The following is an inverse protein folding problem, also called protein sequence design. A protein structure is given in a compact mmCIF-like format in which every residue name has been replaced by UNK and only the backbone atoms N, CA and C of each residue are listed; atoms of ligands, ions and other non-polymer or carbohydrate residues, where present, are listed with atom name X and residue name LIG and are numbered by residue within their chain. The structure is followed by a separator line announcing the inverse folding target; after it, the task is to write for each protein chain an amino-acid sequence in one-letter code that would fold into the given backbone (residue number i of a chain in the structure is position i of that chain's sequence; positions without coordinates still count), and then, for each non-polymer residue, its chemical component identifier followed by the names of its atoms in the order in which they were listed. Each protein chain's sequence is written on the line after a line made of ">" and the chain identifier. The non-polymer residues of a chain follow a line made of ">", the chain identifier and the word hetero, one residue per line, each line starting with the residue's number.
data_IF_877709936122
#
_entry.id   IF_877709936122
#
_cell.length_a   1.000
_cell.length_b   1.000
_cell.length_c   1.000
_cell.angle_alpha   90.00
_cell.angle_beta   90.00
_cell.angle_gamma   90.00
#
_symmetry.space_group_name_H-M   'P 1'
#
loop_
_entity.id
_entity.type
_entity.pdbx_description
1 polymer ?
#
# COMPACT_ATOMS: atom_id res chain seq x y z
N UNK A 1 22.72 4.28 -60.20
CA UNK A 1 21.73 3.69 -59.54
C UNK A 1 22.00 2.85 -58.17
N UNK A 2 23.63 2.39 -58.38
CA UNK A 2 23.98 1.59 -57.25
C UNK A 2 24.31 2.89 -56.17
N UNK A 3 24.76 3.66 -56.37
CA UNK A 3 25.12 4.37 -55.13
C UNK A 3 24.31 4.92 -54.18
N UNK A 4 22.70 4.94 -54.69
CA UNK A 4 21.65 5.20 -54.08
C UNK A 4 20.80 4.09 -53.02
N UNK A 5 21.70 2.92 -53.62
CA UNK A 5 20.73 2.02 -52.63
C UNK A 5 21.64 1.85 -51.90
N UNK A 6 23.00 1.80 -51.76
CA UNK A 6 24.16 1.83 -50.53
C UNK A 6 23.63 2.71 -49.16
N UNK A 7 23.31 3.82 -49.41
CA UNK A 7 22.59 4.77 -48.93
C UNK A 7 21.75 4.69 -47.79
N UNK A 8 20.86 4.21 -48.92
CA UNK A 8 19.32 3.49 -48.59
C UNK A 8 19.21 2.34 -47.67
N UNK A 9 20.34 1.33 -47.53
CA UNK A 9 20.73 0.15 -46.66
C UNK A 9 21.53 0.58 -45.34
N UNK A 10 22.11 1.84 -45.42
CA UNK A 10 23.00 2.61 -44.48
C UNK A 10 21.98 3.12 -43.32
N UNK A 11 21.07 3.83 -43.97
CA UNK A 11 19.80 4.97 -43.22
C UNK A 11 19.32 3.91 -42.23
N UNK A 12 18.79 2.54 -43.07
CA UNK A 12 17.68 1.23 -42.73
C UNK A 12 18.63 0.64 -41.61
N UNK A 13 19.91 0.44 -41.59
CA UNK A 13 20.68 -0.13 -40.33
C UNK A 13 20.76 0.90 -39.00
N UNK A 14 21.03 1.75 -39.18
CA UNK A 14 21.05 3.49 -37.94
C UNK A 14 19.59 2.91 -37.93
N UNK A 15 18.61 3.25 -38.41
CA UNK A 15 17.00 2.67 -37.84
C UNK A 15 17.12 1.73 -36.61
N UNK A 16 17.83 0.29 -37.58
CA UNK A 16 17.41 -0.55 -36.29
C UNK A 16 18.62 -0.60 -35.03
N UNK A 17 19.89 0.01 -35.56
CA UNK A 17 20.72 0.18 -34.05
C UNK A 17 20.38 1.18 -32.94
N UNK A 18 19.19 2.09 -32.90
CA UNK A 18 18.60 3.02 -32.59
C UNK A 18 17.48 2.55 -31.71
N UNK A 19 16.79 1.81 -32.08
CA UNK A 19 16.10 0.48 -30.55
C UNK A 19 16.75 -0.21 -29.67
N UNK A 20 17.16 1.39 -28.68
CA UNK A 20 17.28 0.43 -27.20
C UNK A 20 16.21 0.90 -26.73
N UNK A 21 15.30 -0.86 -26.96
CA UNK A 21 14.69 -1.08 -25.85
C UNK A 21 15.16 -0.66 -24.60
N UNK A 22 14.06 0.57 -23.98
CA UNK A 22 14.62 0.94 -22.43
C UNK A 22 14.25 -0.37 -21.74
N UNK A 23 15.53 -0.24 -21.05
CA UNK A 23 15.40 -1.47 -19.92
C UNK A 23 14.65 -1.92 -18.86
N UNK A 24 13.74 -0.71 -18.89
CA UNK A 24 12.34 -1.16 -17.85
C UNK A 24 11.30 0.03 -18.42
N UNK A 25 10.38 -0.28 -19.14
CA UNK A 25 9.07 0.16 -19.78
C UNK A 25 8.13 0.84 -18.65
N UNK A 26 7.60 1.43 -18.33
CA UNK A 26 6.60 1.09 -17.20
C UNK A 26 5.67 2.28 -18.42
N UNK A 27 3.78 2.28 -18.08
CA UNK A 27 2.77 2.43 -18.38
C UNK A 27 2.36 4.17 -18.00
N UNK A 28 2.94 5.25 -18.28
CA UNK A 28 3.35 6.18 -17.50
C UNK A 28 2.81 7.44 -17.98
N UNK A 29 2.27 7.24 -19.02
CA UNK A 29 0.88 7.90 -19.89
C UNK A 29 -0.23 7.74 -19.39
N UNK A 30 -0.74 6.81 -19.41
CA UNK A 30 -1.83 5.91 -18.41
C UNK A 30 -2.08 6.63 -17.15
N UNK A 31 -3.58 7.29 -17.22
CA UNK A 31 -3.87 8.55 -16.12
C UNK A 31 -4.08 7.33 -14.52
N UNK A 32 -4.38 6.29 -14.63
CA UNK A 32 -4.59 5.13 -13.72
C UNK A 32 -4.09 3.42 -13.81
N UNK A 33 -3.43 3.03 -13.07
CA UNK A 33 -2.81 2.01 -13.37
C UNK A 33 -3.81 1.13 -13.18
N UNK A 34 -4.38 -0.16 -13.89
CA UNK A 34 -4.86 -1.43 -13.50
C UNK A 34 -4.51 -2.42 -13.06
N UNK A 35 -5.17 -3.40 -12.29
CA UNK A 35 -4.79 -4.98 -11.67
C UNK A 35 -3.21 -5.11 -12.52
N UNK A 36 -3.69 -5.04 -14.20
CA UNK A 36 -2.77 -5.83 -15.24
C UNK A 36 -1.30 -5.03 -15.28
N UNK A 37 -1.87 -3.22 -14.73
CA UNK A 37 -0.43 -2.76 -15.25
C UNK A 37 0.24 -3.11 -13.64
N UNK A 38 -0.37 -3.08 -12.81
CA UNK A 38 0.26 -3.01 -11.40
C UNK A 38 1.39 -4.68 -11.50
N UNK A 39 0.87 -5.92 -12.13
CA UNK A 39 0.91 -7.04 -11.82
C UNK A 39 2.38 -6.66 -12.87
N UNK A 40 2.37 -6.07 -14.33
CA UNK A 40 3.38 -5.99 -15.30
C UNK A 40 4.55 -5.33 -14.35
N UNK A 41 4.24 -3.81 -14.00
CA UNK A 41 4.81 -2.90 -13.09
C UNK A 41 5.25 -3.82 -12.07
N UNK A 42 4.92 -4.52 -11.13
CA UNK A 42 6.15 -5.44 -10.46
C UNK A 42 6.88 -6.87 -10.51
N UNK A 43 6.54 -6.76 -11.36
CA UNK A 43 6.97 -8.22 -11.95
C UNK A 43 8.44 -7.13 -12.25
N UNK A 44 8.45 -5.99 -13.01
CA UNK A 44 9.68 -5.35 -13.30
C UNK A 44 10.31 -5.20 -12.40
N UNK A 45 9.88 -4.48 -11.41
CA UNK A 45 10.09 -3.65 -10.26
C UNK A 45 10.89 -5.01 -9.62
N UNK A 46 10.70 -6.00 -9.52
CA UNK A 46 11.20 -6.98 -8.70
C UNK A 46 12.57 -7.89 -9.44
N UNK A 47 12.16 -8.16 -11.11
CA UNK A 47 13.04 -8.81 -11.54
C UNK A 47 13.76 -8.43 -12.70
N UNK A 48 13.27 -7.07 -13.20
CA UNK A 48 14.28 -6.00 -14.27
C UNK A 48 14.64 -5.35 -13.62
N UNK A 49 15.50 -5.57 -12.59
CA UNK A 49 16.79 -4.94 -12.27
C UNK A 49 17.66 -5.56 -11.94
N UNK A 50 19.17 -5.08 -12.49
CA UNK A 50 19.95 -6.13 -11.83
C UNK A 50 20.80 -5.95 -10.40
N UNK A 51 21.28 -6.88 -10.21
CA UNK A 51 21.78 -6.48 -8.70
C UNK A 51 22.46 -5.61 -8.06
N UNK A 52 23.04 -4.03 -8.96
CA UNK A 52 24.30 -3.17 -8.95
C UNK A 52 22.66 -1.95 -9.34
N UNK A 53 21.86 -2.14 -9.59
CA UNK A 53 21.25 -1.26 -10.64
C UNK A 53 20.27 -0.69 -9.26
N UNK A 54 19.89 0.84 -8.88
CA UNK A 54 19.19 1.11 -8.24
C UNK A 54 17.58 1.08 -9.13
N UNK A 55 16.41 0.35 -8.00
CA UNK A 55 15.81 1.22 -8.47
C UNK A 55 14.68 2.14 -8.55
N UNK A 56 13.41 2.51 -8.92
CA UNK A 56 12.88 4.04 -8.51
C UNK A 56 12.62 4.37 -7.53
N UNK A 57 13.31 5.30 -6.72
CA UNK A 57 12.75 6.37 -5.57
C UNK A 57 12.23 7.65 -5.71
N UNK A 58 11.61 7.80 -4.74
CA UNK A 58 11.40 9.44 -4.23
C UNK A 58 12.00 10.67 -4.66
N UNK A 59 13.24 10.16 -4.24
CA UNK A 59 14.77 11.31 -3.87
C UNK A 59 15.38 11.02 -5.67
N UNK A 60 14.55 10.47 -6.80
CA UNK A 60 15.20 10.38 -8.04
C UNK A 60 14.08 11.44 -8.94
N UNK A 61 14.22 12.78 -9.57
CA UNK A 61 13.21 12.88 -10.34
C UNK A 61 12.85 12.63 -11.42
N UNK A 62 13.87 11.84 -12.14
CA UNK A 62 13.61 11.05 -13.71
C UNK A 62 12.53 9.80 -13.28
N UNK A 63 12.89 8.99 -12.58
CA UNK A 63 12.21 7.53 -12.06
C UNK A 63 10.96 8.04 -10.97
N UNK A 64 10.98 9.01 -9.44
CA UNK A 64 9.85 9.15 -9.10
C UNK A 64 8.61 9.14 -9.48
N UNK A 65 8.35 9.72 -10.09
CA UNK A 65 6.84 8.99 -11.24
C UNK A 65 6.11 7.73 -10.94
N UNK A 66 7.15 6.46 -11.01
CA UNK A 66 7.43 5.45 -10.99
C UNK A 66 6.46 4.95 -9.67
N UNK A 67 7.13 5.57 -8.85
CA UNK A 67 6.65 5.20 -7.00
C UNK A 67 5.64 6.01 -7.18
N UNK A 68 5.22 7.15 -7.81
CA UNK A 68 3.87 8.27 -7.08
C UNK A 68 2.98 7.25 -7.73
N UNK A 69 3.06 6.70 -9.25
CA UNK A 69 2.20 5.85 -9.79
C UNK A 69 1.97 4.37 -9.03
N UNK A 70 2.96 3.94 -8.64
CA UNK A 70 2.51 2.66 -7.63
C UNK A 70 1.90 2.76 -6.61
N UNK A 71 1.99 3.80 -5.53
CA UNK A 71 1.78 3.88 -4.60
C UNK A 71 0.88 5.36 -4.78
N UNK A 72 0.13 5.21 -5.60
CA UNK A 72 -1.15 6.52 -5.85
C UNK A 72 -2.86 5.64 -5.65
N UNK A 73 -3.13 6.36 -4.54
CA UNK A 73 -4.89 5.55 -3.54
C UNK A 73 -5.59 5.75 -5.12
N UNK A 74 -5.58 6.33 -5.66
CA UNK A 74 -6.56 6.88 -6.83
C UNK A 74 -6.53 5.63 -7.97
N UNK A 75 -5.80 4.96 -7.99
CA UNK A 75 -5.76 3.58 -8.97
C UNK A 75 -6.61 2.61 -8.41
N UNK A 76 -7.10 2.08 -7.48
CA UNK A 76 -8.19 1.74 -6.90
C UNK A 76 -9.33 2.33 -6.42
N UNK A 77 -8.89 3.54 -5.93
CA UNK A 77 -10.67 4.18 -5.51
C UNK A 77 -11.37 4.68 -6.53
N UNK A 78 -10.98 4.88 -8.19
CA UNK A 78 -11.52 5.31 -8.88
C UNK A 78 -12.61 4.07 -9.44
N UNK A 79 -11.83 3.01 -9.04
CA UNK A 79 -13.26 1.68 -9.28
C UNK A 79 -14.01 1.41 -8.10
N UNK A 80 -13.33 0.82 -6.69
CA UNK A 80 -14.07 0.15 -5.53
C UNK A 80 -14.69 1.60 -4.91
N UNK A 81 -14.84 3.29 -5.06
CA UNK A 81 -15.82 4.18 -4.61
C UNK A 81 -16.83 4.69 -6.04
N UNK A 82 -16.89 4.10 -7.19
CA UNK A 82 -17.60 4.30 -8.39
C UNK A 82 -19.02 3.51 -7.45
N UNK A 83 -20.19 4.39 -7.27
CA UNK A 83 -21.55 3.58 -6.85
C UNK A 83 -22.33 3.49 -8.21
N UNK A 84 -21.55 3.98 -9.26
CA UNK A 84 -22.75 3.20 -10.67
C UNK A 84 -22.09 1.81 -11.07
N UNK A 85 -20.96 1.28 -10.28
CA UNK A 85 -20.33 -0.13 -10.43
C UNK A 85 -21.42 -0.89 -9.48
N UNK A 86 -21.32 -2.38 -9.51
CA UNK A 86 -22.24 -3.35 -9.13
C UNK A 86 -21.53 -3.58 -8.31
N UNK A 87 -21.81 -3.89 -6.82
CA UNK A 87 -21.04 -4.27 -5.70
C UNK A 87 -19.94 -5.38 -6.07
N UNK A 88 -20.18 -6.15 -6.90
CA UNK A 88 -19.40 -7.90 -6.93
C UNK A 88 -18.43 -7.22 -7.68
N UNK A 89 -18.62 -6.49 -8.53
CA UNK A 89 -17.95 -6.54 -9.63
C UNK A 89 -16.38 -5.03 -8.93
N UNK A 90 -17.19 -4.32 -8.46
CA UNK A 90 -15.92 -3.41 -7.08
C UNK A 90 -15.28 -4.34 -6.05
N UNK A 91 -16.01 -5.10 -5.35
CA UNK A 91 -15.23 -5.91 -4.86
C UNK A 91 -14.01 -7.03 -5.10
N UNK A 92 -14.28 -7.93 -6.76
CA UNK A 92 -13.58 -8.80 -7.56
C UNK A 92 -12.55 -7.98 -7.80
N UNK A 93 -12.74 -6.29 -8.89
CA UNK A 93 -11.18 -5.54 -8.80
C UNK A 93 -10.37 -4.92 -6.90
N UNK A 94 -11.06 -4.96 -6.20
CA UNK A 94 -10.77 -4.95 -4.80
C UNK A 94 -9.90 -6.20 -4.24
N UNK A 95 -10.28 -7.14 -4.42
CA UNK A 95 -9.31 -8.71 -4.21
C UNK A 95 -8.10 -8.89 -5.45
N UNK A 96 -8.37 -7.99 -6.69
CA UNK A 96 -7.41 -8.12 -7.76
C UNK A 96 -6.23 -7.46 -6.79
N UNK A 97 -6.63 -6.21 -6.67
CA UNK A 97 -5.79 -5.10 -6.12
C UNK A 97 -4.80 -6.27 -4.82
N UNK A 98 -5.87 -6.61 -3.75
CA UNK A 98 -5.09 -6.83 -2.53
C UNK A 98 -4.16 -8.09 -2.89
N UNK A 99 -4.61 -8.93 -3.91
CA UNK A 99 -3.26 -9.87 -4.06
C UNK A 99 -2.13 -9.05 -4.89
N UNK A 100 -2.00 -7.84 -5.93
CA UNK A 100 -1.17 -7.33 -6.49
C UNK A 100 -0.53 -6.76 -5.36
N UNK A 101 -1.15 -5.86 -4.09
CA UNK A 101 -0.05 -5.21 -3.16
C UNK A 101 0.49 -6.10 -2.04
N UNK A 102 0.47 -7.66 -2.11
CA UNK A 102 0.77 -8.85 -1.50
C UNK A 102 2.31 -8.89 -2.54
N UNK A 103 2.37 -8.94 -3.58
CA UNK A 103 3.49 -8.96 -4.43
C UNK A 103 4.56 -7.52 -4.24
N UNK A 104 3.79 -6.54 -3.83
CA UNK A 104 4.47 -4.92 -3.88
C UNK A 104 5.50 -5.26 -2.51
N UNK A 105 5.20 -5.80 -1.51
CA UNK A 105 5.94 -6.12 -0.24
C UNK A 105 7.13 -5.94 -0.20
N UNK A 106 7.49 -7.28 -1.75
CA UNK A 106 9.27 -7.45 -1.53
C UNK A 106 9.96 -6.45 -2.66
N UNK A 107 9.42 -5.35 -3.06
CA UNK A 107 9.76 -4.46 -3.94
C UNK A 107 11.08 -3.80 -3.01
N UNK A 108 11.10 -3.50 -2.38
CA UNK A 108 11.81 -2.01 -1.49
C UNK A 108 12.32 -2.73 0.15
N UNK A 109 12.57 -3.75 0.11
CA UNK A 109 13.02 -4.60 1.27
C UNK A 109 14.21 -4.53 1.59
N UNK A 110 15.14 -4.31 0.96
CA UNK A 110 17.06 -4.77 0.37
C UNK A 110 17.56 -3.63 1.75
N UNK A 111 18.48 -4.29 2.23
CA UNK A 111 19.03 -3.02 3.40
C UNK A 111 20.94 -3.37 2.99
N UNK A 112 21.19 -2.82 3.51
CA UNK A 112 22.58 -2.08 3.59
C UNK A 112 23.35 -2.96 4.40
N UNK A 113 24.99 -2.83 4.30
CA UNK A 113 25.45 -3.36 4.96
C UNK A 113 25.57 -3.31 6.55
N UNK A 114 24.90 -2.42 7.04
CA UNK A 114 24.79 -2.05 8.51
C UNK A 114 23.38 -2.21 8.28
N UNK A 115 22.34 -2.64 8.01
CA UNK A 115 21.09 -3.46 8.37
C UNK A 115 20.38 -1.82 7.79
N UNK A 116 20.78 -1.18 7.19
CA UNK A 116 19.75 0.04 7.16
C UNK A 116 18.94 -0.53 5.98
N UNK A 117 17.36 0.16 5.63
CA UNK A 117 16.76 0.24 4.58
C UNK A 117 17.68 0.61 3.76
N UNK A 118 17.27 0.40 2.28
CA UNK A 118 17.90 1.04 1.23
C UNK A 118 17.11 2.04 0.94
N UNK A 119 15.88 1.68 0.57
CA UNK A 119 14.52 2.14 0.00
C UNK A 119 13.32 2.45 1.13
N UNK A 120 13.61 2.58 2.15
CA UNK A 120 12.77 2.84 3.65
C UNK A 120 11.96 3.40 3.50
N UNK A 121 11.81 4.82 2.60
CA UNK A 121 10.40 5.59 2.22
C UNK A 121 9.21 5.31 1.63
N UNK A 122 10.23 4.09 0.41
CA UNK A 122 9.20 3.56 -1.19
C UNK A 122 8.85 2.41 -0.33
N UNK A 123 9.72 1.49 0.47
CA UNK A 123 8.58 0.43 1.28
C UNK A 123 7.38 0.44 2.63
N UNK A 124 7.54 1.74 3.05
CA UNK A 124 6.63 2.11 3.89
C UNK A 124 5.55 3.08 3.08
N UNK A 125 5.60 3.48 1.66
CA UNK A 125 4.93 4.27 0.95
C UNK A 125 3.60 2.67 -0.16
N UNK A 126 4.58 1.68 0.00
CA UNK A 126 3.98 0.66 0.15
C UNK A 126 2.71 0.21 0.77
N UNK A 127 3.27 -0.01 1.81
CA UNK A 127 2.70 -0.09 3.40
C UNK A 127 1.22 0.81 3.49
N UNK A 128 1.56 2.07 3.25
CA UNK A 128 0.60 3.07 3.57
C UNK A 128 -0.38 2.62 2.24
N UNK A 129 -0.09 2.74 0.78
CA UNK A 129 -0.83 2.33 0.00
C UNK A 129 -2.05 0.89 0.37
N UNK A 130 -1.23 -0.17 0.88
CA UNK A 130 -1.71 -1.33 1.38
C UNK A 130 -2.81 -1.26 2.85
N UNK A 131 -2.54 -0.13 3.34
CA UNK A 131 -3.42 0.27 4.45
C UNK A 131 -4.42 0.74 3.81
N UNK A 132 -4.45 1.50 3.42
CA UNK A 132 -5.56 2.70 2.41
C UNK A 132 -6.83 1.27 1.95
N UNK A 133 -5.84 0.66 1.06
CA UNK A 133 -6.54 -0.88 0.46
C UNK A 133 -7.52 -1.36 1.11
N UNK A 134 -7.03 -1.54 2.09
CA UNK A 134 -7.58 -2.65 3.02
C UNK A 134 -8.69 -2.37 3.50
N UNK A 135 -8.87 -0.93 3.99
CA UNK A 135 -9.87 -0.51 4.34
C UNK A 135 -11.01 -0.34 3.63
N UNK A 136 -11.05 0.11 2.17
CA UNK A 136 -12.34 0.03 0.74
C UNK A 136 -12.27 -1.40 0.74
N UNK A 137 -11.20 -2.45 0.66
CA UNK A 137 -11.61 -3.49 0.47
C UNK A 137 -12.46 -4.49 1.54
N UNK A 138 -12.20 -4.19 2.61
CA UNK A 138 -12.99 -5.25 3.81
C UNK A 138 -14.46 -4.30 3.59
N UNK A 139 -14.31 -3.12 3.76
CA UNK A 139 -15.47 -2.70 3.77
C UNK A 139 -16.56 -2.93 2.45
N UNK A 140 -16.26 -3.12 1.09
CA UNK A 140 -16.89 -3.53 0.44
C UNK A 140 -17.73 -4.85 0.56
N UNK A 141 -16.36 -5.76 0.70
CA UNK A 141 -16.64 -7.33 1.19
C UNK A 141 -17.52 -7.40 2.20
N UNK A 142 -17.53 -6.31 2.98
CA UNK A 142 -18.51 -6.36 4.01
C UNK A 142 -20.14 -5.82 3.86
N UNK A 143 -19.77 -4.54 2.94
CA UNK A 143 -21.43 -4.48 1.99
C UNK A 143 -22.04 -5.39 1.45
N UNK A 144 -21.25 -6.42 0.71
CA UNK A 144 -21.70 -7.43 -0.81
C UNK A 144 -22.46 -8.67 0.37
N UNK A 145 -21.75 -8.77 1.64
CA UNK A 145 -22.35 -10.09 2.84
C UNK A 145 -23.44 -9.25 2.89
N UNK A 146 -23.70 -8.02 3.28
CA UNK A 146 -25.16 -7.36 4.07
C UNK A 146 -26.28 -7.48 2.86
N UNK A 147 -25.45 -6.92 1.60
CA UNK A 147 -26.56 -7.29 0.27
C UNK A 147 -27.16 -8.24 -0.13
N UNK A 148 -26.23 -9.31 0.58
CA UNK A 148 -26.58 -10.83 -0.45
C UNK A 148 -27.42 -11.78 0.68
N UNK A 149 -27.28 -11.20 1.93
CA UNK A 149 -27.60 -11.78 2.80
C UNK A 149 -29.06 -11.76 2.95
N UNK A 150 -30.38 -13.32 3.56
CA UNK A 150 -31.72 -13.06 3.28
C UNK A 150 -32.13 -12.66 4.64
N UNK A 151 -30.96 -12.67 5.39
CA UNK A 151 -31.40 -11.91 6.69
C UNK A 151 -30.00 -10.94 7.59
N UNK A 152 -29.84 -9.72 6.78
CA UNK A 152 -28.80 -8.96 7.38
C UNK A 152 -28.31 -9.06 8.82
N UNK A 153 -29.55 -9.05 9.67
CA UNK A 153 -29.63 -8.59 11.08
C UNK A 153 -28.93 -10.31 11.93
N UNK A 154 -28.96 -11.07 11.41
CA UNK A 154 -29.00 -12.40 11.78
C UNK A 154 -27.70 -12.47 12.73
N UNK A 155 -27.62 -13.54 13.71
CA UNK A 155 -26.26 -13.47 14.00
C UNK A 155 -25.42 -14.05 13.46
N UNK A 156 -25.40 -14.76 12.59
CA UNK A 156 -24.64 -15.62 11.48
C UNK A 156 -23.25 -14.79 10.43
N UNK A 157 -24.80 -13.37 10.39
CA UNK A 157 -24.08 -12.55 9.27
C UNK A 157 -23.25 -11.34 10.04
N UNK A 158 -23.74 -10.82 11.31
CA UNK A 158 -23.16 -10.27 12.49
C UNK A 158 -21.87 -10.51 12.93
N UNK A 159 -21.84 -11.89 12.70
CA UNK A 159 -20.42 -12.74 13.40
C UNK A 159 -19.60 -12.83 12.03
N UNK A 160 -19.51 -12.78 11.05
CA UNK A 160 -18.86 -13.25 9.92
C UNK A 160 -18.25 -11.57 9.38
N UNK A 161 -19.26 -10.09 9.50
CA UNK A 161 -18.48 -9.15 9.47
C UNK A 161 -17.74 -8.75 10.52
N UNK A 162 -17.72 -9.38 11.90
CA UNK A 162 -17.19 -8.76 13.22
C UNK A 162 -15.73 -9.82 12.76
N UNK A 163 -15.76 -10.80 12.13
CA UNK A 163 -15.01 -11.50 12.01
C UNK A 163 -13.70 -10.90 10.76
N UNK A 164 -14.26 -10.17 10.38
CA UNK A 164 -13.78 -9.81 8.98
C UNK A 164 -13.03 -8.27 9.36
N UNK A 165 -13.64 -7.54 10.40
CA UNK A 165 -13.11 -6.50 11.08
C UNK A 165 -11.83 -6.84 11.84
N UNK A 166 -12.07 -8.35 12.56
CA UNK A 166 -10.98 -8.10 13.88
C UNK A 166 -10.04 -8.86 12.53
N UNK A 167 -9.91 -9.29 11.47
CA UNK A 167 -8.77 -9.55 10.36
C UNK A 167 -8.31 -8.09 10.03
N UNK A 168 -8.58 -7.36 9.88
CA UNK A 168 -8.21 -5.69 9.07
C UNK A 168 -7.68 -5.04 10.25
N UNK A 169 -8.34 -5.53 11.49
CA UNK A 169 -7.43 -4.76 12.70
C UNK A 169 -6.12 -5.51 12.87
N UNK A 170 -6.37 -6.89 12.78
CA UNK A 170 -4.77 -7.73 13.18
C UNK A 170 -3.82 -7.30 12.00
N UNK A 171 -4.20 -6.84 10.66
CA UNK A 171 -3.25 -6.56 9.40
C UNK A 171 -3.25 -5.52 9.80
N UNK A 172 -3.37 -4.31 10.46
CA UNK A 172 -3.00 -2.98 10.31
C UNK A 172 -2.18 -3.42 11.91
N UNK A 173 -2.24 -3.93 12.86
CA UNK A 173 -1.34 -4.32 13.63
C UNK A 173 0.10 -4.81 13.42
N UNK A 174 0.46 -5.49 12.42
CA UNK A 174 1.86 -6.16 11.68
C UNK A 174 2.56 -4.58 11.15
N UNK A 175 1.27 -3.59 10.95
CA UNK A 175 2.20 -2.29 10.47
C UNK A 175 3.13 -1.66 11.77
N UNK A 176 2.36 -1.92 12.74
CA UNK A 176 3.07 -1.50 13.88
C UNK A 176 4.66 -2.70 14.34
N UNK A 177 4.36 -3.56 13.72
CA UNK A 177 5.93 -4.47 13.96
C UNK A 177 7.12 -3.75 13.36
N UNK A 178 6.52 -2.71 12.89
CA UNK A 178 7.62 -2.65 11.84
C UNK A 178 8.31 -1.62 12.77
N UNK A 179 8.20 -0.58 13.52
CA UNK A 179 8.71 0.13 14.71
C UNK A 179 9.68 -0.90 15.66
N UNK A 180 9.87 -2.39 15.52
CA UNK A 180 10.57 -2.68 16.11
C UNK A 180 12.45 -2.56 15.38
N UNK A 181 11.92 -2.85 13.83
CA UNK A 181 13.27 -2.05 13.01
C UNK A 181 13.50 -0.64 13.07
N UNK A 182 12.82 -0.06 13.77
CA UNK A 182 12.84 1.73 13.91
C UNK A 182 14.54 2.24 13.12
N UNK A 183 15.59 1.29 14.04
CA UNK A 183 17.01 1.99 13.89
C UNK A 183 17.43 1.47 12.62
N UNK A 184 16.77 1.09 11.42
CA UNK A 184 17.19 0.53 10.32
C UNK A 184 16.68 1.56 9.77
N UNK A 185 15.69 2.32 9.74
CA UNK A 185 14.81 3.61 9.21
C UNK A 185 15.92 4.36 9.30
N UNK A 186 15.63 5.41 8.39
CA UNK A 186 16.26 7.10 8.21
C UNK A 186 15.49 7.67 9.12
N UNK A 187 15.84 9.40 9.38
CA UNK A 187 14.51 10.20 9.99
C UNK A 187 13.73 10.40 9.23
N UNK A 188 13.59 10.28 7.73
CA UNK A 188 12.82 10.57 6.86
C UNK A 188 11.45 9.53 7.39
N UNK A 189 12.28 8.17 7.47
CA UNK A 189 11.49 6.94 7.24
C UNK A 189 10.70 6.95 8.69
N UNK A 190 11.57 6.92 9.64
CA UNK A 190 10.84 7.56 11.01
C UNK A 190 9.73 8.23 11.04
N UNK A 191 9.19 9.56 10.46
CA UNK A 191 8.35 10.33 10.24
C UNK A 191 7.51 10.16 9.31
N UNK A 192 7.44 9.11 7.90
CA UNK A 192 6.82 8.38 7.32
C UNK A 192 5.78 6.94 7.97
N UNK A 193 6.62 6.60 9.00
CA UNK A 193 6.21 5.48 9.68
C UNK A 193 5.07 6.09 10.54
N UNK A 194 5.74 6.94 11.58
CA UNK A 194 4.36 8.02 12.17
C UNK A 194 3.10 8.35 11.08
N UNK A 195 3.48 9.04 10.54
CA UNK A 195 1.98 9.71 9.69
C UNK A 195 1.61 8.35 9.06
N UNK A 196 1.63 7.43 8.62
CA UNK A 196 1.30 6.46 8.60
C UNK A 196 0.32 5.82 9.44
N UNK A 197 0.79 5.95 11.03
CA UNK A 197 -0.06 5.34 12.08
C UNK A 197 -1.10 6.52 12.74
N UNK A 198 -0.61 7.96 12.38
CA UNK A 198 -1.42 9.29 12.40
C UNK A 198 -3.01 8.86 11.36
N UNK A 199 -2.69 8.90 9.91
CA UNK A 199 -3.79 8.49 9.04
C UNK A 199 -4.27 7.46 9.32
N UNK A 200 -3.84 6.50 9.08
CA UNK A 200 -4.62 4.86 8.45
C UNK A 200 -5.08 4.33 9.74
N UNK A 201 -4.62 4.66 10.87
CA UNK A 201 -5.42 3.83 12.09
C UNK A 201 -6.28 4.87 12.89
N UNK A 202 -6.49 5.80 12.44
CA UNK A 202 -7.55 6.92 12.57
C UNK A 202 -8.29 6.80 11.13
N UNK A 203 -8.14 6.74 10.25
CA UNK A 203 -9.20 6.38 9.64
C UNK A 203 -10.01 4.77 9.59
N UNK A 204 -9.44 3.29 10.32
CA UNK A 204 -9.95 2.54 10.58
C UNK A 204 -10.72 2.39 11.90
N UNK A 205 -10.42 2.90 12.66
CA UNK A 205 -11.21 3.50 14.03
C UNK A 205 -12.38 4.33 13.60
N UNK A 206 -12.79 5.22 13.35
CA UNK A 206 -13.75 6.01 12.17
C UNK A 206 -14.48 5.14 11.87
N UNK A 207 -13.79 4.41 10.60
CA UNK A 207 -14.93 3.47 9.86
C UNK A 207 -15.52 2.33 10.73
N UNK A 208 -14.71 1.91 11.81
CA UNK A 208 -15.17 0.66 13.08
C UNK A 208 -15.27 1.50 14.17
N UNK A 209 -15.70 2.19 14.58
CA UNK A 209 -15.90 2.72 15.90
C UNK A 209 -16.28 1.69 17.26
N UNK A 210 -16.67 0.71 16.97
CA UNK A 210 -17.66 -0.24 18.15
C UNK A 210 -16.87 -1.59 17.76
N UNK A 211 -15.58 -1.94 16.94
CA UNK A 211 -14.86 -2.91 17.65
C UNK A 211 -14.05 -2.48 18.54
N UNK A 212 -13.41 -3.84 18.97
CA UNK A 212 -12.37 -3.95 19.77
C UNK A 212 -11.23 -3.82 19.47
N UNK A 213 -10.87 -2.69 19.69
CA UNK A 213 -9.24 -2.29 19.74
C UNK A 213 -8.42 -2.52 20.70
N UNK A 214 -8.46 -3.11 21.65
CA UNK A 214 -8.02 -3.85 22.91
C UNK A 214 -6.59 -4.20 22.41
N UNK A 215 -6.21 -5.12 21.54
CA UNK A 215 -5.61 -5.72 21.11
C UNK A 215 -4.03 -4.86 20.12
N UNK A 216 -4.66 -4.03 19.62
CA UNK A 216 -4.41 -2.55 18.72
C UNK A 216 -3.10 -1.86 19.89
N UNK A 217 -4.06 -1.61 20.94
CA UNK A 217 -3.94 -0.59 22.41
C UNK A 217 -2.89 -1.11 22.74
N UNK A 218 -2.72 -2.69 23.47
CA UNK A 218 -1.47 -3.04 23.95
C UNK A 218 -0.09 -3.35 22.79
N UNK A 219 -0.50 -3.51 21.93
CA UNK A 219 0.86 -3.20 20.87
C UNK A 219 1.26 -1.81 20.75
N UNK A 220 0.44 -0.86 20.59
CA UNK A 220 1.15 0.31 20.73
C UNK A 220 1.86 0.61 21.87
N UNK A 221 1.33 0.08 23.17
CA UNK A 221 1.75 0.48 24.56
C UNK A 221 2.75 -0.11 24.73
N UNK A 222 3.04 -1.38 23.86
CA UNK A 222 4.44 -2.27 24.34
C UNK A 222 5.37 -1.14 22.63
N UNK A 223 5.09 -1.11 21.52
CA UNK A 223 5.99 -0.34 20.95
C UNK A 223 6.43 1.11 21.34
N UNK A 224 5.30 2.06 22.09
CA UNK A 224 6.00 3.10 22.82
C UNK A 224 6.94 3.15 23.58
N UNK A 225 6.94 2.04 24.43
CA UNK A 225 7.63 1.52 25.59
C UNK A 225 9.20 1.25 24.41
N UNK A 226 9.06 0.29 23.48
CA UNK A 226 10.48 0.25 23.08
C UNK A 226 11.24 1.67 22.18
N UNK A 227 10.40 1.69 21.20
CA UNK A 227 10.54 3.08 20.28
C UNK A 227 11.77 4.29 20.87
N UNK A 228 12.77 4.98 20.21
CA UNK A 228 13.65 5.95 20.69
C UNK A 228 13.04 7.15 20.00
N UNK A 229 12.19 6.99 18.97
CA UNK A 229 11.84 8.26 18.59
C UNK A 229 11.03 8.92 18.72
N UNK A 230 10.89 10.35 18.91
CA UNK A 230 9.90 11.34 19.28
C UNK A 230 8.54 11.09 18.94
N UNK A 231 8.73 11.15 17.24
CA UNK A 231 7.93 11.32 15.99
C UNK A 231 7.25 10.13 16.51
N UNK A 232 7.64 8.89 16.18
CA UNK A 232 6.98 7.29 16.68
C UNK A 232 6.09 7.31 17.80
N UNK A 233 6.72 7.95 19.01
CA UNK A 233 6.03 8.26 20.91
C UNK A 233 4.87 8.91 20.53
N UNK A 234 5.02 9.70 19.58
CA UNK A 234 4.03 10.74 19.79
C UNK A 234 2.54 10.37 18.81
N UNK A 235 2.87 9.55 17.70
CA UNK A 235 1.79 9.04 17.12
C UNK A 235 1.41 7.97 17.54
N UNK A 236 2.04 7.17 18.34
CA UNK A 236 1.22 6.18 19.12
C UNK A 236 0.49 6.47 20.21
N UNK A 237 0.86 7.35 20.84
CA UNK A 237 0.48 8.45 22.05
C UNK A 237 -1.32 9.17 21.72
N UNK A 238 -1.46 9.58 20.91
CA UNK A 238 -2.45 9.61 19.64
C UNK A 238 -3.46 8.48 19.82
N UNK A 239 -2.52 7.42 18.89
CA UNK A 239 -3.16 6.36 18.64
C UNK A 239 -4.01 5.76 20.10
N UNK A 240 -3.45 5.73 20.97
CA UNK A 240 -3.55 5.23 22.31
C UNK A 240 -5.26 5.67 22.88
N UNK A 241 -4.76 7.53 22.83
CA UNK A 241 -5.88 7.96 22.94
C UNK A 241 -7.19 8.21 22.23
N UNK A 242 -6.89 7.99 20.74
CA UNK A 242 -8.42 7.75 20.51
C UNK A 242 -8.90 6.96 20.60
N UNK A 243 -8.43 4.98 20.59
CA UNK A 243 -9.26 4.37 21.22
C UNK A 243 -9.79 4.40 22.56
N UNK A 244 -8.92 5.10 23.61
CA UNK A 244 -9.65 5.35 24.80
C UNK A 244 -10.79 5.83 24.80
N UNK A 245 -10.71 7.15 24.05
CA UNK A 245 -11.72 7.84 23.53
C UNK A 245 -12.80 7.36 23.15
N UNK A 246 -12.74 6.19 22.40
CA UNK A 246 -13.93 5.54 22.05
C UNK A 246 -14.88 4.60 23.13
N UNK A 247 -14.15 4.31 23.91
CA UNK A 247 -14.53 2.95 24.95
C UNK A 247 -15.23 3.53 25.76
N UNK A 248 -14.79 5.05 26.52
CA UNK A 248 -15.48 5.81 27.41
C UNK A 248 -16.75 5.94 27.00
N UNK A 249 -17.18 6.34 25.70
CA UNK A 249 -18.56 6.58 24.79
C UNK A 249 -19.35 5.18 25.32
N UNK A 250 -19.09 4.35 25.11
CA UNK A 250 -19.90 3.13 25.71
C UNK A 250 -20.46 2.93 27.14
N UNK A 251 -19.85 3.62 27.87
CA UNK A 251 -20.29 3.34 29.29
C UNK A 251 -20.68 4.50 30.04
N UNK A 252 -21.00 5.51 29.46
CA UNK A 252 -22.00 6.62 29.73
C UNK A 252 -23.53 6.55 28.76
N UNK A 253 -23.58 5.46 28.16
CA UNK A 253 -24.82 5.20 27.51
C UNK A 253 -25.49 3.88 28.15
#
# INVERSE_FOLDING_TARGET
>A
MTKTKYILIALVLITFTNCKTEKNEYPLDKRYWDTKDYKDVILNLRFGYEDDEKKPTFDNPEQRIIVEKLTDEHNFKIVLKDNELGIKHRNAVATEFFERWKDMHQIYQATDRKDMYVYDIEMLAVWQYGLSLQLDYFKLGNEEILESADDPNSARVKNVINSNIRTLIDNYVIYLDEIKEEKAFSDKGKTKLADGIDKYFTQLIELYPDANYSGMKKKAELMFKKSESDKIKSSLTKLIELIDSKHKTETEE
#
